data_IF_258594362568
#
_entry.id   IF_258594362568
#
_cell.length_a   1.000
_cell.length_b   1.000
_cell.length_c   1.000
_cell.angle_alpha   90.00
_cell.angle_beta   90.00
_cell.angle_gamma   90.00
#
_symmetry.space_group_name_H-M   'P 1'
#
loop_
_entity.id
_entity.type
_entity.pdbx_description
1 polymer ?
#
# COMPACT_ATOMS: atom_id res chain seq x y z
N UNK A 1 9.16 25.13 -9.39
CA UNK A 1 8.16 24.72 -7.58
C UNK A 1 6.97 24.22 -7.37
N UNK A 2 6.97 22.56 -7.90
CA UNK A 2 5.83 22.61 -7.47
C UNK A 2 5.03 22.51 -6.48
N UNK A 3 3.92 23.17 -5.56
CA UNK A 3 3.12 23.45 -4.63
C UNK A 3 3.34 21.56 -4.08
N UNK A 4 3.84 21.53 -2.95
CA UNK A 4 3.76 19.94 -2.66
C UNK A 4 2.15 19.92 -2.02
N UNK A 5 1.69 19.11 -2.86
CA UNK A 5 0.02 18.72 -2.57
C UNK A 5 -0.18 18.21 -0.82
N UNK A 6 -0.56 19.01 -0.09
CA UNK A 6 -0.83 18.81 1.27
C UNK A 6 -2.70 18.28 1.66
N UNK A 7 -2.98 17.43 1.80
CA UNK A 7 -4.25 17.36 2.22
C UNK A 7 -4.41 16.70 3.52
N UNK A 8 -5.45 17.29 4.42
CA UNK A 8 -5.67 16.70 6.07
C UNK A 8 -7.12 16.44 5.81
N UNK A 9 -7.66 15.87 6.64
CA UNK A 9 -8.90 15.37 6.69
C UNK A 9 -9.63 14.17 5.79
N UNK A 10 -8.44 13.76 5.48
CA UNK A 10 -8.58 12.84 4.14
C UNK A 10 -9.26 11.96 4.89
N UNK A 11 -10.86 11.52 4.68
CA UNK A 11 -11.62 10.52 4.81
C UNK A 11 -11.47 9.44 4.51
N UNK A 12 -12.07 8.17 4.64
CA UNK A 12 -11.88 6.44 4.56
C UNK A 12 -13.27 6.55 4.40
N UNK A 13 -14.19 5.35 2.94
CA UNK A 13 -12.60 4.93 2.01
C UNK A 13 -12.49 6.11 0.82
N UNK A 14 -13.27 7.00 0.61
CA UNK A 14 -13.61 8.13 -0.09
C UNK A 14 -12.99 9.47 0.29
N UNK A 15 -12.08 10.61 0.12
CA UNK A 15 -11.43 10.22 -1.21
C UNK A 15 -10.30 9.71 -1.31
N UNK A 16 -9.55 8.62 -0.07
CA UNK A 16 -8.86 8.07 0.24
C UNK A 16 -8.17 6.88 -1.22
N UNK A 17 -9.19 6.25 -1.68
CA UNK A 17 -8.70 5.59 -2.87
C UNK A 17 -8.28 6.41 -4.21
N UNK A 18 -9.05 7.19 -4.19
CA UNK A 18 -8.65 8.56 -5.42
C UNK A 18 -7.06 9.24 -5.08
N UNK A 19 -6.76 9.54 -4.07
CA UNK A 19 -5.65 9.62 -3.48
C UNK A 19 -4.05 8.65 -3.41
N UNK A 20 -4.63 7.60 -3.11
CA UNK A 20 -3.77 6.39 -3.44
C UNK A 20 -3.41 5.69 -5.02
N UNK A 21 -4.79 6.18 -5.83
CA UNK A 21 -4.53 6.25 -7.07
C UNK A 21 -3.31 7.14 -7.71
N UNK A 22 -3.57 8.42 -7.13
CA UNK A 22 -3.37 9.54 -7.52
C UNK A 22 -1.61 9.42 -7.14
N UNK A 23 -1.31 8.86 -5.68
CA UNK A 23 0.23 8.82 -5.06
C UNK A 23 0.72 7.78 -6.06
N UNK A 24 0.29 6.56 -6.46
CA UNK A 24 0.82 5.36 -7.30
C UNK A 24 1.33 5.66 -8.79
N UNK A 25 0.23 6.25 -9.67
CA UNK A 25 0.41 6.91 -10.51
C UNK A 25 2.09 8.01 -10.84
N UNK A 26 2.26 8.39 -9.48
CA UNK A 26 3.58 9.50 -9.64
C UNK A 26 4.39 8.18 -9.11
N UNK A 27 4.10 7.01 -8.87
CA UNK A 27 5.78 6.54 -8.61
C UNK A 27 6.72 6.33 -9.70
N UNK A 28 7.88 6.25 -9.12
CA UNK A 28 8.97 6.32 -10.01
C UNK A 28 9.91 4.88 -10.20
N UNK A 29 9.97 4.41 -8.64
CA UNK A 29 10.61 2.84 -8.31
C UNK A 29 10.08 2.10 -7.18
N UNK A 30 9.45 2.48 -6.55
CA UNK A 30 8.68 2.31 -5.21
C UNK A 30 7.61 2.78 -4.61
N UNK A 31 6.59 1.12 -4.32
CA UNK A 31 5.42 1.53 -3.78
C UNK A 31 4.98 0.75 -2.47
N UNK A 32 5.14 1.46 -1.42
CA UNK A 32 4.41 0.34 -0.29
C UNK A 32 3.56 0.71 0.46
N UNK A 33 2.28 -0.43 0.42
CA UNK A 33 0.91 -0.26 1.21
C UNK A 33 1.12 -1.38 2.61
N UNK A 34 0.64 -0.27 3.59
CA UNK A 34 0.55 -0.88 5.26
C UNK A 34 -0.85 -1.16 4.89
N UNK A 35 -1.76 -2.08 5.10
CA UNK A 35 -3.16 -1.86 5.63
C UNK A 35 -3.42 -3.66 6.06
N UNK A 36 -4.26 -3.14 7.37
CA UNK A 36 -4.28 -4.09 8.26
C UNK A 36 -5.61 -5.52 7.23
N UNK A 37 -6.48 -5.28 6.55
CA UNK A 37 -7.12 -5.69 5.59
C UNK A 37 -7.11 -5.57 4.40
N UNK A 38 -6.40 -4.48 3.59
CA UNK A 38 -6.31 -3.94 2.25
C UNK A 38 -7.94 -3.75 2.06
N UNK A 39 -8.52 -2.92 2.58
CA UNK A 39 -10.03 -2.85 2.35
C UNK A 39 -10.37 -2.09 0.45
N UNK A 40 -11.36 -3.11 0.07
CA UNK A 40 -11.45 -2.95 -0.93
C UNK A 40 -12.23 -1.98 -1.26
N UNK A 41 -12.64 -1.31 -0.71
CA UNK A 41 -13.13 0.07 -1.53
C UNK A 41 -12.13 0.87 -1.66
N UNK A 42 -11.05 0.95 -0.84
CA UNK A 42 -9.90 1.98 -1.01
C UNK A 42 -9.20 1.12 -1.88
N UNK A 43 -8.58 -0.46 -2.08
CA UNK A 43 -7.84 -0.74 -3.06
C UNK A 43 -8.09 -1.37 -3.98
N UNK A 44 -9.16 -1.94 -4.36
CA UNK A 44 -9.91 -2.76 -5.18
C UNK A 44 -10.42 -2.55 -6.31
N UNK A 45 -9.81 -1.15 -6.88
CA UNK A 45 -10.59 -0.09 -8.41
C UNK A 45 -9.04 -0.97 -8.81
N UNK A 46 -9.73 -0.26 -10.51
CA UNK A 46 -9.25 -0.75 -11.71
C UNK A 46 -7.73 0.26 -12.12
N UNK A 47 -8.64 1.62 -11.77
CA UNK A 47 -7.29 2.94 -11.53
C UNK A 47 -5.88 2.91 -10.69
N UNK A 48 -6.15 2.04 -9.55
CA UNK A 48 -4.98 1.51 -8.61
C UNK A 48 -4.44 0.41 -9.40
N UNK A 49 -4.80 -0.38 -9.85
CA UNK A 49 -4.52 -2.00 -10.30
C UNK A 49 -3.30 -2.01 -11.74
N UNK A 50 -4.45 -0.87 -12.97
CA UNK A 50 -3.32 0.35 -13.71
C UNK A 50 -2.20 0.80 -13.41
N UNK A 51 -2.76 1.81 -12.11
CA UNK A 51 -1.27 2.43 -11.95
C UNK A 51 0.09 1.26 -11.63
N UNK A 52 -0.45 0.68 -10.79
CA UNK A 52 0.93 -0.59 -10.37
C UNK A 52 1.30 -1.31 -11.33
N UNK A 53 0.21 -1.39 -11.88
CA UNK A 53 0.99 -2.56 -13.19
C UNK A 53 1.21 -2.08 -14.23
N UNK A 54 1.04 -0.18 -14.61
CA UNK A 54 2.17 0.19 -15.21
C UNK A 54 3.60 0.52 -14.37
N UNK A 55 3.48 1.04 -13.32
CA UNK A 55 4.74 1.35 -12.62
C UNK A 55 5.61 -0.08 -12.77
N UNK A 56 5.21 -1.16 -12.54
CA UNK A 56 6.09 -2.60 -12.52
C UNK A 56 6.50 -3.35 -13.37
N UNK A 57 5.68 -2.78 -15.10
CA UNK A 57 6.12 -2.60 -16.25
C UNK A 57 7.72 -1.40 -16.86
N UNK A 58 7.44 -0.18 -15.84
CA UNK A 58 8.52 0.44 -16.38
C UNK A 58 9.97 -0.20 -16.49
N UNK A 59 10.40 -1.20 -15.16
CA UNK A 59 11.73 -1.38 -15.05
C UNK A 59 11.80 -2.85 -14.24
N UNK A 60 12.75 -3.44 -14.51
CA UNK A 60 12.97 -4.34 -13.34
C UNK A 60 13.17 -4.13 -12.21
N UNK A 61 13.61 -2.70 -12.24
CA UNK A 61 14.01 -2.20 -10.55
C UNK A 61 12.92 -2.24 -9.96
N UNK A 62 11.59 -2.05 -10.39
CA UNK A 62 10.51 -0.97 -9.61
C UNK A 62 10.08 -2.39 -8.82
N UNK A 63 9.55 -2.42 -7.57
CA UNK A 63 9.11 -2.81 -6.99
C UNK A 63 8.05 -2.12 -5.86
N UNK A 64 6.71 -3.05 -5.57
CA UNK A 64 5.60 -2.83 -4.92
C UNK A 64 5.46 -3.83 -3.87
N UNK A 65 5.48 -3.63 -2.41
CA UNK A 65 5.38 -4.06 -1.62
C UNK A 65 4.14 -4.24 -0.80
N UNK A 66 3.27 -5.43 -0.39
CA UNK A 66 1.76 -4.90 0.39
C UNK A 66 2.35 -5.61 1.41
N UNK A 67 1.69 -4.63 2.57
CA UNK A 67 1.92 -5.59 4.00
C UNK A 67 0.54 -5.75 4.31
N UNK A 68 0.01 -6.94 4.86
CA UNK A 68 -1.04 -6.85 5.58
C UNK A 68 -1.68 -8.24 7.09
N UNK A 69 -2.53 -7.77 7.76
CA UNK A 69 -2.58 -8.46 9.01
C UNK A 69 -3.12 -10.07 9.01
N UNK A 70 -4.62 -9.72 7.89
CA UNK A 70 -4.97 -10.88 7.65
C UNK A 70 -4.87 -11.11 5.98
N UNK A 71 -4.67 -12.23 5.81
CA UNK A 71 -4.82 -12.73 4.09
C UNK A 71 -5.90 -13.13 3.44
N UNK A 72 -6.89 -13.38 4.82
CA UNK A 72 -7.80 -14.80 4.28
C UNK A 72 -9.25 -13.81 3.48
N UNK A 73 -8.96 -12.63 3.77
CA UNK A 73 -10.35 -11.77 3.52
C UNK A 73 -9.56 -11.53 1.70
N UNK A 74 -8.75 -11.47 1.49
CA UNK A 74 -7.97 -11.07 0.12
C UNK A 74 -8.01 -12.38 -0.70
N UNK A 75 -7.88 -14.05 -0.33
CA UNK A 75 -8.12 -15.20 -0.85
C UNK A 75 -9.59 -16.03 -1.30
N UNK A 76 -10.33 -15.44 -0.14
CA UNK A 76 -12.07 -15.58 -0.02
C UNK A 76 -12.54 -14.87 -1.42
N UNK A 77 -12.54 -13.71 -1.45
CA UNK A 77 -13.35 -12.70 -1.77
C UNK A 77 -12.51 -12.35 -3.16
N UNK A 78 -11.30 -12.74 -3.39
CA UNK A 78 -10.54 -12.36 -4.68
C UNK A 78 -9.98 -10.93 -4.74
N UNK A 79 -9.28 -10.41 -5.31
CA UNK A 79 -8.97 -8.93 -4.87
C UNK A 79 -7.72 -8.30 -6.02
N UNK A 80 -7.74 -7.48 -6.80
CA UNK A 80 -7.04 -7.18 -7.95
C UNK A 80 -5.61 -7.30 -7.58
N UNK A 81 -5.15 -6.50 -6.33
CA UNK A 81 -3.89 -6.57 -6.09
C UNK A 81 -3.37 -7.94 -5.64
N UNK A 82 -4.00 -8.99 -5.46
CA UNK A 82 -3.51 -10.40 -5.00
C UNK A 82 -2.99 -11.13 -7.03
N UNK A 83 -4.04 -10.60 -7.62
CA UNK A 83 -4.37 -11.03 -8.67
C UNK A 83 -3.03 -10.32 -9.47
N UNK A 84 -2.54 -9.27 -8.99
CA UNK A 84 -1.27 -8.26 -9.73
C UNK A 84 -0.21 -9.65 -8.96
N UNK A 85 -0.02 -9.67 -7.77
CA UNK A 85 0.99 -10.27 -6.98
C UNK A 85 1.31 -12.00 -7.77
N UNK A 86 0.23 -12.50 -8.31
CA UNK A 86 0.19 -13.81 -8.54
C UNK A 86 0.98 -13.66 -10.25
N UNK A 87 0.24 -13.13 -10.69
CA UNK A 87 0.82 -12.45 -12.24
C UNK A 87 2.07 -12.18 -12.58
N UNK A 88 2.61 -11.26 -11.41
CA UNK A 88 4.04 -10.58 -11.14
C UNK A 88 4.65 -10.51 -10.03
N UNK A 89 5.29 -12.10 -9.59
CA UNK A 89 5.78 -12.15 -8.57
C UNK A 89 6.93 -11.93 -7.81
N UNK A 90 7.82 -11.42 -9.44
CA UNK A 90 8.96 -10.49 -8.69
C UNK A 90 8.99 -9.34 -8.68
N UNK A 91 7.74 -8.33 -8.63
CA UNK A 91 8.28 -6.91 -8.52
C UNK A 91 6.47 -6.78 -7.86
N UNK A 92 5.97 -7.33 -7.52
CA UNK A 92 4.54 -7.10 -6.87
C UNK A 92 4.45 -8.40 -5.59
N UNK A 93 4.97 -8.10 -4.16
CA UNK A 93 4.83 -8.93 -3.21
C UNK A 93 3.90 -8.34 -2.12
N UNK A 94 2.70 -9.65 -1.62
CA UNK A 94 2.37 -9.27 -0.34
C UNK A 94 3.09 -9.87 0.44
N UNK A 95 2.87 -9.90 1.62
CA UNK A 95 3.22 -10.59 2.83
C UNK A 95 2.35 -10.03 4.04
N UNK A 96 1.86 -11.12 5.05
CA UNK A 96 1.50 -11.32 6.04
C UNK A 96 2.50 -10.46 7.23
N UNK A 97 1.98 -9.94 8.66
CA UNK A 97 2.36 -9.92 9.73
C UNK A 97 1.15 -10.16 10.37
N UNK A 98 0.75 -10.93 11.04
CA UNK A 98 -0.41 -11.04 12.11
C UNK A 98 -0.63 -9.64 13.41
N UNK A 99 0.48 -9.77 13.67
CA UNK A 99 0.78 -8.94 14.92
C UNK A 99 1.93 -8.59 15.22
N UNK A 100 2.20 -6.91 15.45
CA UNK A 100 3.27 -6.29 15.65
C UNK A 100 3.45 -4.74 16.54
N UNK A 101 3.84 -4.88 17.75
CA UNK A 101 3.38 -3.97 18.77
C UNK A 101 4.00 -2.37 17.95
N UNK A 102 4.61 -2.32 17.03
CA UNK A 102 5.01 -1.30 16.39
C UNK A 102 3.35 -0.90 15.12
N UNK A 103 2.65 -1.77 15.02
CA UNK A 103 1.42 -1.86 14.07
C UNK A 103 0.40 -1.49 14.66
N UNK A 104 -0.55 -0.48 14.60
CA UNK A 104 -1.18 0.01 15.61
C UNK A 104 -2.43 -0.07 14.80
N UNK A 105 -2.42 -0.91 13.61
CA UNK A 105 -3.91 -0.97 13.31
C UNK A 105 -3.90 0.30 11.39
N UNK A 106 -3.00 1.34 11.56
CA UNK A 106 -2.98 2.15 10.50
C UNK A 106 -2.51 1.81 9.30
N UNK A 107 -3.19 2.51 7.95
CA UNK A 107 -3.12 2.33 6.64
C UNK A 107 -2.04 3.40 6.21
N UNK A 108 -1.29 2.70 5.52
CA UNK A 108 -0.49 4.09 4.58
C UNK A 108 0.24 3.22 3.32
N UNK A 109 0.44 4.37 2.69
CA UNK A 109 0.76 4.52 1.03
C UNK A 109 1.71 5.21 1.08
N UNK A 110 2.74 4.38 0.64
CA UNK A 110 4.30 5.35 0.65
C UNK A 110 4.74 5.20 -0.40
N UNK A 111 5.09 6.03 -1.73
CA UNK A 111 5.83 6.48 -3.10
C UNK A 111 7.14 6.94 -2.53
N UNK A 112 7.81 5.96 -3.44
CA UNK A 112 9.55 6.21 -3.20
C UNK A 112 10.38 6.60 -1.84
N UNK A 113 10.41 7.51 -1.69
CA UNK A 113 10.79 8.06 -0.28
C UNK A 113 10.26 9.56 0.23
N UNK A 114 8.97 10.20 -0.65
CA UNK A 114 8.68 11.37 -0.44
C UNK A 114 7.17 11.16 -0.99
N UNK A 115 6.53 10.35 -1.27
CA UNK A 115 5.02 10.67 -1.20
C UNK A 115 4.53 9.33 0.24
N UNK A 116 3.52 10.11 0.89
CA UNK A 116 2.64 9.33 1.69
C UNK A 116 1.45 9.66 1.96
N UNK A 117 0.33 8.77 1.90
CA UNK A 117 -1.26 8.64 2.37
C UNK A 117 -1.10 8.14 2.90
N UNK A 118 -1.54 8.98 4.44
CA UNK A 118 -1.94 8.26 5.62
C UNK A 118 -3.27 8.09 6.34
N UNK A 119 -4.03 6.97 7.03
CA UNK A 119 -5.12 7.21 7.45
C UNK A 119 -4.68 6.00 9.19
N UNK A 120 -4.85 6.72 10.16
CA UNK A 120 -4.91 6.09 11.10
C UNK A 120 -5.72 4.69 11.46
N UNK A 121 -5.46 3.88 12.79
CA UNK A 121 -6.07 2.85 12.82
C UNK A 121 -7.44 3.07 13.17
N UNK A 122 -7.02 3.29 14.91
CA UNK A 122 -8.34 3.67 15.75
C UNK A 122 -7.78 4.84 16.84
N UNK A 123 -8.04 5.89 15.63
CA UNK A 123 -7.96 7.43 16.38
C UNK A 123 -8.55 8.45 15.87
N UNK A 124 -8.82 9.75 16.67
CA UNK A 124 -9.14 10.96 16.76
C UNK A 124 -8.81 11.52 15.58
N UNK A 125 -7.42 11.16 14.84
CA UNK A 125 -6.45 11.78 14.31
C UNK A 125 -7.43 11.65 12.58
N UNK A 126 -7.18 12.79 11.82
CA UNK A 126 -7.89 12.77 11.04
C UNK A 126 -6.66 11.95 9.66
N UNK A 127 -7.05 11.56 8.86
CA UNK A 127 -5.92 10.84 7.57
C UNK A 127 -5.44 12.31 7.08
N UNK A 128 -4.31 12.14 6.12
CA UNK A 128 -4.11 13.22 5.21
C UNK A 128 -2.72 12.36 4.12
N UNK A 129 -2.48 13.37 3.07
CA UNK A 129 -1.78 13.26 2.29
C UNK A 129 -0.58 14.16 1.94
N UNK A 130 0.32 13.72 1.46
CA UNK A 130 1.73 14.39 1.23
C UNK A 130 2.45 13.94 -0.11
N UNK A 131 2.01 14.89 -1.12
CA UNK A 131 2.59 14.18 -2.49
C UNK A 131 4.45 14.06 -2.59
N UNK A 132 5.15 15.14 -2.19
CA UNK A 132 5.75 15.26 -2.28
C UNK A 132 6.62 15.85 -0.88
N UNK A 133 7.16 14.93 0.31
CA UNK A 133 7.30 15.60 1.62
C UNK A 133 8.37 14.33 2.06
N UNK A 134 9.57 14.39 1.75
CA UNK A 134 10.91 13.47 2.52
C UNK A 134 10.75 13.43 3.78
N UNK A 135 10.50 14.64 4.43
CA UNK A 135 10.68 14.61 5.95
C UNK A 135 9.17 13.95 6.84
N UNK A 136 8.29 13.99 5.69
CA UNK A 136 6.73 13.32 5.89
C UNK A 136 6.70 11.98 5.76
N UNK A 137 7.36 11.28 4.56
CA UNK A 137 7.23 10.01 4.25
C UNK A 137 8.33 8.98 5.02
N UNK A 138 9.55 9.41 5.06
CA UNK A 138 10.62 9.10 6.08
C UNK A 138 9.88 8.00 6.82
N UNK A 139 9.14 8.67 8.39
CA UNK A 139 8.48 7.76 9.43
C UNK A 139 8.05 6.59 8.84
N UNK A 140 7.54 6.79 8.28
CA UNK A 140 6.43 6.21 7.85
C UNK A 140 7.29 4.38 6.20
N UNK A 141 7.84 5.30 6.21
CA UNK A 141 8.76 3.87 4.79
C UNK A 141 10.08 3.31 6.11
N UNK A 142 10.08 4.07 7.06
CA UNK A 142 11.30 3.20 8.30
C UNK A 142 10.20 2.28 8.90
N UNK A 143 9.06 2.85 9.90
CA UNK A 143 7.80 1.55 9.99
C UNK A 143 7.59 0.71 8.93
N UNK A 144 7.44 1.05 7.78
CA UNK A 144 6.87 0.15 7.01
C UNK A 144 8.11 -1.27 6.71
N UNK A 145 9.25 -0.43 6.68
CA UNK A 145 10.23 -1.76 6.56
C UNK A 145 10.90 -2.38 7.75
N UNK A 146 10.48 -1.85 9.25
CA UNK A 146 10.47 -2.73 9.95
C UNK A 146 9.54 -4.00 10.36
N UNK A 147 8.53 -3.50 10.09
CA UNK A 147 7.58 -4.51 9.78
C UNK A 147 7.30 -5.33 8.89
N UNK A 148 7.88 -5.17 7.89
CA UNK A 148 8.38 -5.64 6.65
C UNK A 148 9.31 -7.12 6.66
N UNK A 149 10.26 -6.72 7.29
CA UNK A 149 11.02 -7.50 7.70
C UNK A 149 10.87 -8.89 9.00
N UNK A 150 10.01 -8.74 9.56
CA UNK A 150 9.18 -9.82 10.53
C UNK A 150 8.05 -10.23 9.87
N UNK A 151 7.74 -9.79 8.33
CA UNK A 151 6.33 -10.26 7.82
C UNK A 151 7.21 -11.42 7.16
N UNK A 152 5.73 -12.42 6.72
CA UNK A 152 6.24 -13.72 5.95
C UNK A 152 5.54 -13.99 4.82
N UNK A 153 5.75 -14.59 4.17
CA UNK A 153 5.16 -15.47 2.50
C UNK A 153 3.58 -15.65 3.01
N UNK A 154 2.35 -15.81 3.26
CA UNK A 154 1.33 -16.38 3.77
C UNK A 154 1.19 -17.40 2.97
N UNK A 155 1.31 -18.70 3.55
CA UNK A 155 0.72 -19.79 2.08
C UNK A 155 -0.44 -19.78 1.42
N UNK A 156 -1.06 -19.17 2.12
CA UNK A 156 -2.77 -18.47 1.40
C UNK A 156 -2.63 -17.97 0.03
N UNK A 157 -1.86 -17.00 0.60
CA UNK A 157 -1.18 -16.25 -1.21
C UNK A 157 -0.56 -17.41 -2.48
N UNK A 158 -0.23 -18.18 -1.84
CA UNK A 158 0.57 -19.19 -2.93
C UNK A 158 -0.47 -20.54 -3.31
N UNK A 159 -1.50 -20.33 -2.73
CA UNK A 159 -2.40 -21.12 -3.16
C UNK A 159 -3.17 -20.87 -4.54
N UNK A 160 -2.73 -21.41 -5.65
CA UNK A 160 -3.09 -21.86 -6.89
C UNK A 160 -4.66 -22.09 -7.02
N UNK A 161 -5.67 -22.15 -6.54
CA UNK A 161 -6.84 -22.76 -6.62
C UNK A 161 -6.84 -23.10 -8.32
N UNK A 162 -6.78 -24.90 -8.29
CA UNK A 162 -6.66 -25.01 -9.25
C UNK A 162 -7.90 -25.77 -10.06
#
# INVERSE_FOLDING_TARGET
MAAGDFLTGVAYPQPFDELAVRLCNSALRRLCILSPRLDREAFDNEALAQAISALVRRSRQTEVKILVSDSRGLVSRGHRLLQLHRRMPSSVHIRKLAEHPEWKGQTVVTRDRDGVLYKPGDSDHEGFYRGDSRSSARPHLELFEELWRHSEVDIELRSLSI
#
